data_IF_168223468369
#
_entry.id   IF_168223468369
#
_cell.length_a   1.000
_cell.length_b   1.000
_cell.length_c   1.000
_cell.angle_alpha   90.00
_cell.angle_beta   90.00
_cell.angle_gamma   90.00
#
_symmetry.space_group_name_H-M   'P 1'
#
loop_
_entity.id
_entity.type
_entity.pdbx_description
1 polymer ?
#
# COMPACT_ATOMS: atom_id res chain seq x y z
N UNK A 1 -20.45 -3.09 -13.92
CA UNK A 1 -19.21 -3.52 -13.75
C UNK A 1 -18.72 -2.76 -12.59
N UNK A 2 -17.84 -3.61 -11.97
CA UNK A 2 -17.44 -3.00 -10.35
C UNK A 2 -16.08 -2.03 -10.47
N UNK A 3 -16.43 -0.85 -9.93
CA UNK A 3 -15.41 0.10 -9.88
C UNK A 3 -14.49 -0.45 -8.28
N UNK A 4 -12.81 0.12 -8.93
CA UNK A 4 -12.37 0.08 -7.89
C UNK A 4 -12.96 1.32 -6.52
N UNK A 5 -12.80 0.56 -5.37
CA UNK A 5 -12.85 1.32 -4.12
C UNK A 5 -11.77 2.80 -3.90
N UNK A 6 -11.60 3.32 -5.22
CA UNK A 6 -10.52 4.14 -4.77
C UNK A 6 -10.16 5.57 -4.35
N UNK A 7 -11.44 5.93 -4.64
CA UNK A 7 -11.87 7.08 -3.42
C UNK A 7 -12.12 6.96 -2.33
N UNK A 8 -13.10 5.73 -1.40
CA UNK A 8 -13.29 5.56 -0.72
C UNK A 8 -11.83 5.25 -0.04
N UNK A 9 -10.59 4.28 -0.27
CA UNK A 9 -9.78 4.20 0.30
C UNK A 9 -9.08 5.86 0.51
N UNK A 10 -8.54 6.46 -0.91
CA UNK A 10 -7.83 7.89 -0.34
C UNK A 10 -8.62 8.62 0.69
N UNK A 11 -9.91 8.61 0.90
CA UNK A 11 -10.43 9.37 1.97
C UNK A 11 -10.51 9.11 3.37
N UNK A 12 -10.62 7.93 3.17
CA UNK A 12 -10.58 7.01 4.53
C UNK A 12 -9.60 6.74 5.37
N UNK A 13 -8.54 6.36 4.64
CA UNK A 13 -6.83 5.56 4.80
C UNK A 13 -6.37 6.97 5.73
N UNK A 14 -5.34 6.77 6.81
CA UNK A 14 -4.78 7.95 7.20
C UNK A 14 -3.11 6.92 7.69
N UNK A 15 -3.33 5.55 7.67
CA UNK A 15 -2.01 4.99 8.02
C UNK A 15 -1.68 4.10 7.19
N UNK A 16 -0.68 4.02 5.99
CA UNK A 16 -0.03 3.56 4.76
C UNK A 16 1.28 2.81 5.19
N UNK A 17 1.20 1.19 5.50
CA UNK A 17 2.47 0.29 5.57
C UNK A 17 2.64 0.32 3.62
N UNK A 18 3.78 0.80 3.48
CA UNK A 18 4.57 0.79 2.22
C UNK A 18 5.68 -0.60 1.72
N UNK A 19 4.86 -1.52 0.80
CA UNK A 19 5.89 -2.74 0.95
C UNK A 19 6.56 -2.69 0.11
N UNK A 20 7.80 -2.94 -0.22
CA UNK A 20 8.90 -2.28 -1.12
C UNK A 20 9.04 -0.71 -1.53
N UNK A 21 9.00 -0.49 -0.13
CA UNK A 21 9.26 1.12 0.24
C UNK A 21 11.02 0.84 -0.22
N UNK A 22 11.46 2.00 -1.18
CA UNK A 22 12.66 2.05 -1.97
C UNK A 22 13.25 3.55 -1.23
N UNK A 23 14.77 3.42 -1.06
CA UNK A 23 15.43 4.91 -0.36
C UNK A 23 16.17 5.33 -1.92
N UNK A 24 15.89 4.95 -3.10
CA UNK A 24 16.51 5.27 -4.37
C UNK A 24 14.94 6.28 -4.88
N UNK A 25 15.12 7.96 -4.11
CA UNK A 25 14.56 8.87 -5.17
C UNK A 25 13.95 8.59 -6.65
N UNK A 26 14.30 8.19 -7.42
CA UNK A 26 13.43 7.94 -8.69
C UNK A 26 12.78 6.85 -8.73
N UNK A 27 12.55 5.96 -7.82
CA UNK A 27 11.96 4.97 -7.89
C UNK A 27 10.54 5.49 -7.08
N UNK A 28 9.43 4.76 -7.91
CA UNK A 28 7.67 5.04 -7.80
C UNK A 28 8.34 4.37 -6.27
N UNK A 29 8.55 3.35 -5.53
CA UNK A 29 8.32 3.26 -4.17
C UNK A 29 8.84 3.95 -3.61
N UNK A 30 10.11 4.89 -3.87
CA UNK A 30 10.20 6.47 -2.82
C UNK A 30 9.34 7.35 -3.19
N UNK A 31 9.33 8.18 -4.59
CA UNK A 31 8.39 9.20 -4.83
C UNK A 31 6.81 9.10 -4.68
N UNK A 32 6.22 7.56 -4.64
CA UNK A 32 4.79 7.90 -4.76
C UNK A 32 4.14 8.04 -2.74
N UNK A 33 5.09 7.37 -1.51
CA UNK A 33 4.82 7.29 -0.19
C UNK A 33 5.20 8.84 -0.51
N UNK A 34 6.44 9.43 -0.50
CA UNK A 34 6.71 10.63 -0.52
C UNK A 34 5.94 12.05 -0.76
N UNK A 35 5.13 11.51 -1.81
CA UNK A 35 4.08 12.65 -2.08
C UNK A 35 2.77 12.37 -1.13
N UNK A 36 2.22 11.18 -0.96
CA UNK A 36 0.99 10.74 -0.39
C UNK A 36 1.71 11.13 1.40
N UNK A 37 2.96 11.02 1.96
CA UNK A 37 3.36 11.77 3.41
C UNK A 37 3.08 13.15 3.42
N UNK A 38 3.24 14.05 2.23
CA UNK A 38 3.17 15.55 1.90
C UNK A 38 1.69 15.53 1.95
N UNK A 39 0.73 14.84 1.50
CA UNK A 39 -0.52 14.67 1.61
C UNK A 39 -1.30 14.42 3.15
N UNK A 40 -0.97 14.38 3.86
CA UNK A 40 -1.00 14.27 5.36
C UNK A 40 -1.11 12.24 5.91
N UNK A 41 -1.04 11.88 4.78
CA UNK A 41 -0.86 10.13 5.50
C UNK A 41 0.61 9.96 6.38
N UNK A 42 0.21 9.10 7.00
CA UNK A 42 1.30 8.48 7.67
C UNK A 42 1.85 7.30 7.19
N UNK A 43 3.23 7.26 7.17
CA UNK A 43 3.88 6.21 5.96
C UNK A 43 4.65 5.27 6.74
N UNK A 44 4.55 4.09 6.77
CA UNK A 44 5.31 3.39 7.25
C UNK A 44 6.03 2.07 6.23
N UNK A 45 7.57 2.60 6.25
CA UNK A 45 7.84 1.78 4.91
C UNK A 45 8.39 0.37 5.64
N UNK A 46 7.85 -0.53 4.54
CA UNK A 46 8.13 -2.15 4.89
C UNK A 46 9.33 -2.50 3.77
N UNK A 47 10.37 -2.77 4.65
CA UNK A 47 11.67 -3.57 3.79
C UNK A 47 12.35 -3.91 4.58
N UNK A 48 12.71 -5.64 4.31
CA UNK A 48 13.69 -5.63 5.18
C UNK A 48 15.16 -5.70 5.05
N UNK A 49 15.82 -4.73 3.74
CA UNK A 49 16.72 -4.11 3.15
C UNK A 49 17.32 -3.19 3.64
N UNK A 50 16.75 -2.11 4.41
CA UNK A 50 16.72 -0.60 4.61
C UNK A 50 16.61 -0.11 5.96
N UNK A 51 16.99 0.50 6.87
CA UNK A 51 16.87 1.31 7.63
C UNK A 51 15.51 2.39 7.47
N UNK A 52 15.21 2.84 6.81
CA UNK A 52 13.74 3.62 6.39
C UNK A 52 14.25 4.71 5.99
N UNK A 53 13.39 5.79 5.71
CA UNK A 53 13.19 6.69 4.52
C UNK A 53 11.89 8.03 4.94
N UNK A 54 11.91 8.91 4.68
CA UNK A 54 11.16 9.63 4.68
C UNK A 54 10.60 10.20 6.20
N UNK A 55 12.00 9.91 7.25
CA UNK A 55 11.73 10.55 8.39
C UNK A 55 11.28 8.99 9.32
N UNK A 56 11.23 8.19 8.89
CA UNK A 56 10.49 6.79 9.33
C UNK A 56 11.45 5.69 9.60
N UNK A 57 11.46 4.82 10.81
CA UNK A 57 12.10 3.78 10.58
C UNK A 57 11.49 2.60 9.53
N UNK A 58 12.18 1.69 8.97
CA UNK A 58 11.13 0.53 8.05
C UNK A 58 11.35 -0.54 9.43
N UNK A 59 10.30 -1.18 8.58
CA UNK A 59 10.25 -2.17 9.27
C UNK A 59 10.61 -3.26 8.03
N UNK A 60 10.99 -4.83 8.94
CA UNK A 60 11.30 -5.90 8.34
C UNK A 60 9.93 -6.70 7.47
N UNK A 61 9.03 -6.64 7.94
CA UNK A 61 7.97 -6.90 7.34
C UNK A 61 6.46 -6.50 8.15
N UNK A 62 5.45 -6.34 7.71
CA UNK A 62 3.96 -6.17 7.37
C UNK A 62 3.49 -6.57 9.08
N UNK A 63 4.05 -7.98 9.42
CA UNK A 63 3.46 -8.57 10.64
C UNK A 63 4.70 -8.44 12.09
N UNK A 64 5.25 -7.12 11.56
CA UNK A 64 6.12 -6.49 13.04
C UNK A 64 5.58 -4.99 13.21
N UNK A 65 4.74 -4.62 12.27
CA UNK A 65 4.04 -3.51 12.81
C UNK A 65 3.14 -3.99 13.81
N UNK A 66 3.15 -2.63 14.94
CA UNK A 66 2.61 -2.56 16.02
C UNK A 66 1.03 -1.78 16.27
N UNK A 67 1.07 -1.20 15.26
CA UNK A 67 0.09 0.10 15.34
C UNK A 67 -1.45 -0.40 14.24
N UNK A 68 -2.53 0.30 14.42
CA UNK A 68 -3.16 -0.28 12.96
C UNK A 68 -2.64 0.30 11.82
N UNK A 69 -2.85 -0.62 11.12
CA UNK A 69 -2.53 0.07 9.37
C UNK A 69 -4.19 0.23 8.65
N UNK A 70 -4.19 1.53 7.79
CA UNK A 70 -5.92 1.14 7.03
C UNK A 70 -5.46 0.69 6.33
N UNK A 71 -4.04 0.85 5.58
CA UNK A 71 -3.93 0.36 3.96
C UNK A 71 -2.52 -0.52 3.66
N UNK A 72 -2.58 -1.54 3.20
CA UNK A 72 -1.22 -1.66 2.66
C UNK A 72 -0.91 -1.57 0.85
N UNK A 73 -0.07 -0.72 0.96
CA UNK A 73 0.23 -0.25 -0.58
C UNK A 73 1.45 -1.36 -1.05
N UNK A 74 1.05 -1.98 -1.82
CA UNK A 74 2.17 -3.04 -3.11
C UNK A 74 3.14 -2.72 -3.80
N UNK A 75 4.62 -2.70 -3.95
CA UNK A 75 5.22 -2.40 -4.52
C UNK A 75 6.40 -3.52 -4.86
N UNK A 76 5.47 -4.66 -5.17
CA UNK A 76 6.03 -5.88 -5.34
C UNK A 76 5.90 -6.18 -6.99
N UNK A 77 6.54 -7.17 -7.27
CA UNK A 77 6.05 -7.87 -8.86
C UNK A 77 4.45 -8.98 -8.27
N UNK A 78 3.60 -9.06 -9.43
CA UNK A 78 2.51 -9.46 -9.36
C UNK A 78 2.27 -10.80 -8.55
N UNK A 79 3.59 -12.06 -9.03
CA UNK A 79 3.80 -12.92 -8.99
C UNK A 79 4.24 -13.00 -6.72
N UNK A 80 4.49 -11.97 -6.63
CA UNK A 80 5.11 -11.96 -4.93
C UNK A 80 3.72 -11.56 -4.30
N UNK A 81 2.67 -11.06 -4.69
CA UNK A 81 1.67 -10.59 -4.08
C UNK A 81 0.67 -11.52 -3.10
N UNK A 82 0.43 -12.61 -3.25
CA UNK A 82 -0.28 -13.66 -2.90
C UNK A 82 0.52 -13.40 -1.01
N UNK A 83 1.83 -13.29 -0.78
CA UNK A 83 1.99 -13.61 0.64
C UNK A 83 1.81 -12.33 1.85
N UNK A 84 1.92 -11.07 1.10
CA UNK A 84 1.49 -9.61 1.31
C UNK A 84 0.20 -9.50 1.71
N UNK A 85 -0.54 -9.90 0.65
CA UNK A 85 -2.10 -10.13 0.59
C UNK A 85 -2.34 -10.79 2.54
N UNK A 86 -1.94 -12.17 2.86
CA UNK A 86 -2.21 -13.18 3.33
C UNK A 86 -1.79 -12.12 4.84
N UNK A 87 -0.74 -11.68 4.94
CA UNK A 87 -0.19 -10.57 5.90
C UNK A 87 -1.04 -9.79 6.63
N UNK A 88 -1.17 -8.89 5.09
CA UNK A 88 -2.46 -7.56 5.56
C UNK A 88 -3.69 -8.19 6.05
N UNK A 89 -4.50 -9.12 5.39
CA UNK A 89 -5.48 -10.22 6.65
C UNK A 89 -5.57 -10.41 7.53
N UNK A 90 -3.83 -10.85 8.18
CA UNK A 90 -3.42 -11.20 9.52
C UNK A 90 -3.31 -9.92 10.50
N UNK A 91 -2.60 -8.92 9.92
CA UNK A 91 -2.92 -7.63 10.97
C UNK A 91 -4.01 -6.97 10.84
N UNK A 92 -5.00 -7.11 10.36
CA UNK A 92 -6.50 -6.45 10.17
C UNK A 92 -6.06 -5.44 9.10
N UNK A 93 -5.26 -5.16 8.48
CA UNK A 93 -5.68 -4.16 7.66
C UNK A 93 -6.99 -3.93 6.70
N UNK A 94 -7.22 -2.16 6.32
CA UNK A 94 -8.36 -2.29 5.99
C UNK A 94 -8.89 -2.62 4.30
N UNK A 95 -7.77 -1.88 4.23
CA UNK A 95 -7.48 -2.06 2.64
C UNK A 95 -5.75 -2.78 1.63
N UNK A 96 -6.12 -2.77 0.25
CA UNK A 96 -4.71 -2.98 -0.20
C UNK A 96 -4.68 -2.63 -1.53
N UNK A 97 -3.76 -2.11 -1.81
CA UNK A 97 -3.56 -1.32 -3.10
C UNK A 97 -2.33 -1.58 -3.54
N UNK A 98 -2.60 -2.39 -5.45
CA UNK A 98 -1.53 -2.91 -5.76
C UNK A 98 -1.34 -1.75 -6.57
N UNK A 99 0.32 -1.67 -6.73
CA UNK A 99 0.39 -0.10 -7.55
C UNK A 99 0.98 -0.33 -9.22
N UNK A 100 0.51 0.39 -9.74
CA UNK A 100 0.36 0.50 -11.61
C UNK A 100 1.29 -0.50 -12.07
N UNK A 101 0.65 -1.36 -12.47
CA UNK A 101 1.22 -2.89 -12.86
C UNK A 101 1.29 -3.70 -12.46
N UNK A 102 0.64 -3.86 -11.16
CA UNK A 102 0.58 -5.05 -9.83
C UNK A 102 -0.71 -5.57 -10.02
N UNK A 103 -0.84 -6.47 -10.65
CA UNK A 103 -2.31 -6.99 -10.24
C UNK A 103 -2.33 -8.83 -10.26
N UNK A 104 -2.92 -9.51 -9.25
CA UNK A 104 -3.12 -10.55 -8.74
C UNK A 104 -4.47 -11.02 -8.45
N UNK A 105 -5.27 -11.67 -9.35
CA UNK A 105 -7.00 -11.57 -9.39
C UNK A 105 -7.32 -12.61 -7.66
N UNK A 106 -6.41 -13.63 -8.02
CA UNK A 106 -7.01 -14.92 -6.70
C UNK A 106 -6.34 -14.02 -5.59
N UNK A 107 -5.11 -13.31 -5.23
CA UNK A 107 -5.13 -12.92 -4.17
C UNK A 107 -5.64 -11.32 -4.09
N UNK A 108 -6.11 -10.91 -5.04
CA UNK A 108 -7.34 -9.57 -4.61
C UNK A 108 -8.87 -10.12 -4.32
N UNK A 109 -9.24 -11.37 -4.83
CA UNK A 109 -10.75 -12.14 -4.11
C UNK A 109 -10.11 -12.49 -3.16
N UNK A 110 -9.40 -13.00 -2.19
CA UNK A 110 -8.87 -13.33 -1.08
C UNK A 110 -8.74 -12.64 -0.06
N UNK A 111 -8.51 -10.87 -0.40
CA UNK A 111 -8.59 -9.86 0.29
C UNK A 111 -10.05 -9.53 0.74
N UNK A 112 -10.61 -9.28 -0.46
CA UNK A 112 -12.25 -9.23 -0.76
C UNK A 112 -13.16 -10.21 0.55
N UNK A 113 -12.87 -11.35 -0.23
CA UNK A 113 -13.87 -12.21 0.67
C UNK A 113 -13.41 -12.06 2.09
N UNK A 114 -12.10 -11.44 2.63
CA UNK A 114 -12.06 -11.54 4.64
C UNK A 114 -12.23 -10.02 4.51
N UNK A 115 -13.19 -9.40 4.08
CA UNK A 115 -13.45 -8.02 3.87
C UNK A 115 -12.76 -6.62 3.79
N UNK A 116 -11.82 -6.74 3.11
CA UNK A 116 -10.55 -5.88 2.63
C UNK A 116 -11.29 -5.23 1.38
N UNK A 117 -11.03 -3.97 1.40
CA UNK A 117 -10.94 -3.38 0.20
C UNK A 117 -10.08 -3.73 -0.92
N UNK A 118 -9.78 -3.39 -2.16
CA UNK A 118 -8.95 -3.91 -2.93
C UNK A 118 -8.94 -2.83 -4.69
N UNK A 119 -7.27 -2.45 -4.96
CA UNK A 119 -7.28 -1.75 -6.02
C UNK A 119 -6.02 -2.70 -6.52
N UNK A 120 -6.33 -2.75 -7.68
CA UNK A 120 -5.22 -2.95 -8.80
C UNK A 120 -4.67 -2.34 -10.21
N UNK A 121 -3.64 -2.47 -10.04
CA UNK A 121 -3.22 -1.32 -11.48
C UNK A 121 -3.60 -0.25 -11.41
N UNK A 122 -2.66 0.41 -10.41
CA UNK A 122 -3.49 2.01 -10.41
C UNK A 122 -2.40 2.72 -9.75
N UNK A 123 -1.71 3.68 -9.92
CA UNK A 123 -0.54 4.66 -9.36
C UNK A 123 -1.31 5.90 -8.11
N UNK A 124 -1.30 5.05 -6.85
CA UNK A 124 -1.66 6.09 -6.05
C UNK A 124 -1.55 7.53 -6.33
N UNK A 125 -0.38 7.51 -6.42
CA UNK A 125 -0.31 9.43 -6.29
C UNK A 125 -1.05 9.89 -7.70
N UNK A 126 -1.14 9.61 -8.99
CA UNK A 126 -1.67 9.54 -9.83
C UNK A 126 -4.24 10.04 -9.39
N UNK A 127 -3.97 8.55 -8.84
CA UNK A 127 -5.29 8.50 -8.49
C UNK A 127 -6.03 9.75 -7.56
N UNK A 128 -4.61 9.96 -6.50
CA UNK A 128 -5.05 11.37 -5.15
C UNK A 128 -5.22 12.45 -6.22
N UNK A 129 -3.74 12.59 -7.03
CA UNK A 129 -4.09 13.88 -7.77
C UNK A 129 -5.30 14.00 -8.63
N UNK A 130 -6.10 12.88 -9.59
CA UNK A 130 -6.96 13.57 -9.57
C UNK A 130 -8.42 13.90 -8.89
N UNK A 131 -8.53 12.69 -7.74
CA UNK A 131 -9.17 12.97 -6.34
C UNK A 131 -9.27 14.85 -6.00
N UNK A 132 -8.14 15.26 -5.70
CA UNK A 132 -8.16 16.68 -4.96
C UNK A 132 -8.14 17.43 -5.85
N UNK A 133 -8.08 17.60 -7.60
CA UNK A 133 -8.34 18.46 -8.60
C UNK A 133 -9.85 19.13 -8.33
#
# INVERSE_FOLDING_TARGET
MDKQPIEKILSEAKTIAVVGFSSKTAKAGYYVPAYLQTQGYQIIPVNPLIEGGLGETAVPSLTDIEQPVDLVLLFQRSENVPPFVDQAIEIGAKAVWMQLGIAHEAAANKAREAGLDVVQDACMLVEHKRWVA
#
